data_IF_088604226264
#
_entry.id   IF_088604226264
#
_cell.length_a   1.000
_cell.length_b   1.000
_cell.length_c   1.000
_cell.angle_alpha   90.00
_cell.angle_beta   90.00
_cell.angle_gamma   90.00
#
_symmetry.space_group_name_H-M   'P 1'
#
loop_
_entity.id
_entity.type
_entity.pdbx_description
1 polymer ?
#
# COMPACT_ATOMS: atom_id res chain seq x y z
N UNK A 1 20.91 -5.90 -33.18
CA UNK A 1 19.27 -5.73 -32.51
C UNK A 1 18.32 -4.75 -31.69
N UNK A 2 19.68 -4.78 -29.91
CA UNK A 2 19.51 -3.81 -29.27
C UNK A 2 18.83 -2.50 -29.42
N UNK A 3 19.55 -1.66 -30.67
CA UNK A 3 19.67 -0.42 -31.38
C UNK A 3 17.80 -0.19 -31.56
N UNK A 4 17.46 -1.21 -32.32
CA UNK A 4 16.03 -0.76 -33.01
C UNK A 4 15.22 -0.89 -31.76
N UNK A 5 15.39 -1.53 -30.87
CA UNK A 5 14.16 -1.27 -29.45
C UNK A 5 14.43 -0.50 -28.63
N UNK A 6 15.42 0.24 -28.27
CA UNK A 6 16.06 1.41 -28.22
C UNK A 6 14.63 2.19 -28.52
N UNK A 7 15.00 3.18 -30.08
CA UNK A 7 14.48 3.61 -30.81
C UNK A 7 12.54 3.31 -31.09
N UNK A 8 12.12 2.14 -30.88
CA UNK A 8 10.82 2.08 -30.74
C UNK A 8 10.30 2.12 -28.83
N UNK A 9 11.22 2.36 -27.90
CA UNK A 9 10.65 2.44 -26.86
C UNK A 9 10.82 4.12 -26.74
N UNK A 10 11.50 4.73 -26.72
CA UNK A 10 11.92 5.74 -26.75
C UNK A 10 10.71 6.43 -27.65
N UNK A 11 10.78 6.02 -29.10
CA UNK A 11 9.69 6.82 -29.86
C UNK A 11 8.17 6.54 -29.41
N UNK A 12 7.90 5.14 -28.92
CA UNK A 12 6.72 5.19 -27.88
C UNK A 12 6.37 5.69 -26.35
N UNK A 13 7.38 5.96 -26.15
CA UNK A 13 7.77 6.97 -24.72
C UNK A 13 7.40 8.32 -25.32
N UNK A 14 8.17 9.07 -25.97
CA UNK A 14 7.80 10.19 -26.62
C UNK A 14 6.60 9.97 -27.29
N UNK A 15 5.53 9.74 -28.10
CA UNK A 15 4.41 9.57 -28.36
C UNK A 15 3.24 9.38 -27.25
N UNK A 16 3.71 8.78 -26.40
CA UNK A 16 2.68 8.74 -25.39
C UNK A 16 2.95 9.69 -24.10
N UNK A 17 4.27 10.33 -24.28
CA UNK A 17 4.46 11.82 -23.72
C UNK A 17 3.74 13.15 -24.33
N UNK A 18 3.36 13.07 -25.76
CA UNK A 18 3.22 13.63 -27.06
C UNK A 18 1.49 13.87 -26.83
N UNK A 19 1.08 12.62 -26.76
CA UNK A 19 -0.42 12.27 -26.40
C UNK A 19 -1.02 12.62 -25.50
N UNK A 20 -0.26 12.03 -24.19
CA UNK A 20 -0.76 13.10 -22.90
C UNK A 20 -0.47 14.83 -22.90
N UNK A 21 0.62 15.18 -23.19
CA UNK A 21 0.81 16.85 -23.26
C UNK A 21 -0.20 17.36 -24.19
N UNK A 22 -0.49 16.30 -25.55
CA UNK A 22 -1.49 17.36 -26.68
C UNK A 22 -3.40 16.85 -25.37
N UNK A 23 -3.01 15.95 -24.91
CA UNK A 23 -4.49 16.01 -24.46
C UNK A 23 -4.76 16.77 -23.19
N UNK A 24 -3.89 16.63 -22.46
CA UNK A 24 -3.73 17.70 -21.42
C UNK A 24 -3.56 19.35 -21.74
N UNK A 25 -3.05 19.80 -22.87
CA UNK A 25 -2.65 21.36 -23.40
C UNK A 25 -3.92 21.83 -23.94
N UNK A 26 -4.48 20.71 -24.79
CA UNK A 26 -5.60 20.83 -25.67
C UNK A 26 -6.99 20.81 -24.77
N UNK A 27 -7.01 20.20 -23.67
CA UNK A 27 -8.18 20.23 -22.32
C UNK A 27 -8.13 21.53 -21.73
N UNK A 28 -6.73 22.10 -21.38
CA UNK A 28 -6.34 23.50 -21.43
C UNK A 28 -6.87 24.12 -22.14
N UNK A 29 -6.56 24.28 -23.60
CA UNK A 29 -7.06 25.68 -24.56
C UNK A 29 -8.20 25.26 -24.84
N UNK A 30 -8.77 24.17 -24.56
CA UNK A 30 -10.52 24.19 -24.85
C UNK A 30 -11.02 25.02 -23.60
N UNK A 31 -10.49 24.71 -22.26
CA UNK A 31 -11.14 25.51 -21.56
C UNK A 31 -11.00 27.36 -21.13
N UNK A 32 -9.87 27.72 -21.86
CA UNK A 32 -9.72 28.89 -22.26
C UNK A 32 -9.97 29.84 -23.19
N UNK A 33 -10.54 29.05 -23.87
CA UNK A 33 -11.05 29.06 -25.32
C UNK A 33 -13.23 29.77 -25.50
N UNK A 34 -13.20 28.93 -24.39
CA UNK A 34 -14.82 29.14 -25.15
C UNK A 34 -15.64 29.78 -23.24
N UNK A 35 -16.17 31.07 -23.73
CA UNK A 35 -17.13 31.43 -22.92
C UNK A 35 -18.17 30.63 -21.86
N UNK A 36 -18.33 31.07 -21.02
CA UNK A 36 -19.06 30.05 -20.21
C UNK A 36 -20.18 29.73 -19.98
N UNK A 37 -21.25 28.83 -20.66
CA UNK A 37 -22.61 28.17 -20.47
C UNK A 37 -22.92 27.44 -19.60
N UNK A 38 -23.67 27.36 -18.75
CA UNK A 38 -23.98 25.64 -18.03
C UNK A 38 -23.98 24.63 -18.67
N UNK A 39 -24.01 24.42 -20.31
CA UNK A 39 -23.55 23.70 -20.82
C UNK A 39 -22.47 22.90 -21.32
N UNK A 40 -21.27 23.86 -20.84
CA UNK A 40 -20.05 23.25 -20.55
C UNK A 40 -19.83 23.05 -19.57
N UNK A 41 -20.13 23.17 -18.46
CA UNK A 41 -19.67 22.41 -16.77
C UNK A 41 -20.09 21.38 -17.18
N UNK A 42 -21.09 20.48 -17.49
CA UNK A 42 -21.78 19.06 -17.89
C UNK A 42 -21.23 18.63 -18.71
N UNK A 43 -20.30 18.99 -19.77
CA UNK A 43 -19.86 18.14 -20.92
C UNK A 43 -18.51 18.27 -20.36
N UNK A 44 -17.76 19.08 -19.44
CA UNK A 44 -16.40 18.86 -18.56
C UNK A 44 -16.33 17.45 -17.50
N UNK A 45 -17.82 17.54 -17.05
CA UNK A 45 -17.52 16.15 -15.97
C UNK A 45 -17.50 14.98 -16.69
N UNK A 46 -18.52 14.67 -17.92
CA UNK A 46 -18.37 13.94 -18.45
C UNK A 46 -17.07 13.34 -19.59
N UNK A 47 -16.32 14.85 -20.30
CA UNK A 47 -14.85 14.69 -19.94
C UNK A 47 -13.68 13.90 -19.36
N UNK A 48 -13.94 14.59 -18.03
CA UNK A 48 -12.98 13.61 -16.70
C UNK A 48 -13.66 12.58 -16.43
N UNK A 49 -14.97 11.99 -16.29
CA UNK A 49 -14.90 10.91 -16.53
C UNK A 49 -14.52 9.87 -17.23
N UNK A 50 -14.61 10.23 -18.63
CA UNK A 50 -14.20 9.74 -19.31
C UNK A 50 -12.77 9.07 -19.67
N UNK A 51 -11.84 9.99 -18.72
CA UNK A 51 -10.33 10.42 -19.24
C UNK A 51 -9.78 9.60 -17.93
N UNK A 52 -10.32 9.15 -16.85
CA UNK A 52 -9.85 8.33 -15.49
C UNK A 52 -9.21 9.27 -14.54
N UNK A 53 -8.70 8.47 -13.63
CA UNK A 53 -8.34 9.11 -12.22
C UNK A 53 -7.34 10.21 -12.24
N UNK A 54 -7.37 10.83 -13.51
CA UNK A 54 -5.95 11.80 -13.46
C UNK A 54 -6.43 12.92 -12.41
N UNK A 55 -5.62 13.26 -11.43
CA UNK A 55 -5.85 13.94 -10.62
C UNK A 55 -5.47 15.88 -10.91
N UNK A 56 -5.03 15.61 -11.72
CA UNK A 56 -4.57 16.87 -12.66
C UNK A 56 -5.71 17.74 -13.26
N UNK A 57 -6.44 16.99 -14.05
CA UNK A 57 -7.98 17.07 -14.74
C UNK A 57 -9.09 17.81 -13.21
N UNK A 58 -9.23 16.79 -12.44
CA UNK A 58 -9.82 17.11 -11.45
C UNK A 58 -9.72 18.33 -10.84
N UNK A 59 -8.36 18.64 -10.73
CA UNK A 59 -8.14 20.14 -10.06
C UNK A 59 -8.42 21.41 -10.98
N UNK A 60 -8.23 21.01 -12.23
CA UNK A 60 -8.67 22.08 -13.16
C UNK A 60 -10.03 22.25 -13.30
N UNK A 61 -10.63 21.49 -13.44
CA UNK A 61 -12.10 20.98 -13.17
C UNK A 61 -12.87 21.71 -12.38
N UNK A 62 -12.68 21.12 -10.68
CA UNK A 62 -12.76 21.97 -9.98
C UNK A 62 -12.98 23.67 -9.45
N UNK A 63 -11.33 24.23 -9.96
CA UNK A 63 -10.98 25.32 -10.33
C UNK A 63 -11.66 26.24 -11.68
N UNK A 64 -12.12 25.97 -12.60
CA UNK A 64 -12.90 26.22 -13.53
C UNK A 64 -14.45 26.40 -12.73
N UNK A 65 -15.33 25.25 -12.19
CA UNK A 65 -16.55 25.45 -11.60
C UNK A 65 -16.26 26.50 -10.77
N UNK A 66 -14.96 26.73 -9.59
CA UNK A 66 -15.12 27.82 -8.62
C UNK A 66 -14.66 29.11 -9.20
N UNK A 67 -14.44 29.16 -10.50
CA UNK A 67 -14.05 30.50 -10.80
C UNK A 67 -15.21 31.74 -11.13
N UNK A 68 -15.50 32.62 -10.92
CA UNK A 68 -16.21 33.64 -10.92
C UNK A 68 -16.56 34.12 -12.13
N UNK A 69 -15.87 33.48 -13.43
CA UNK A 69 -16.19 33.58 -14.81
C UNK A 69 -17.21 32.51 -15.52
N UNK A 70 -17.27 31.87 -14.63
CA UNK A 70 -18.28 30.25 -14.81
C UNK A 70 -19.67 30.87 -15.16
N UNK A 71 -20.10 31.74 -14.49
CA UNK A 71 -21.73 32.44 -15.04
C UNK A 71 -22.11 32.00 -13.82
N UNK A 72 -21.58 31.24 -12.84
CA UNK A 72 -22.71 30.78 -11.73
C UNK A 72 -23.49 29.92 -11.89
N UNK A 73 -24.24 29.33 -10.62
CA UNK A 73 -25.14 27.95 -10.26
C UNK A 73 -24.65 26.49 -10.99
N UNK A 74 -23.53 26.12 -10.58
CA UNK A 74 -22.57 25.32 -10.55
C UNK A 74 -22.83 24.31 -9.81
N UNK A 75 -23.62 24.81 -8.20
CA UNK A 75 -23.48 24.10 -7.06
C UNK A 75 -23.43 22.50 -7.27
N UNK A 76 -24.45 21.78 -8.14
CA UNK A 76 -24.36 20.37 -8.60
C UNK A 76 -23.65 19.59 -8.74
N UNK A 77 -23.04 19.94 -10.00
CA UNK A 77 -22.13 19.85 -10.85
C UNK A 77 -20.93 20.00 -9.62
N UNK A 78 -20.57 20.53 -8.55
CA UNK A 78 -19.21 20.82 -7.72
C UNK A 78 -19.83 19.84 -6.60
N UNK A 79 -20.83 19.62 -6.05
CA UNK A 79 -21.10 18.60 -4.94
C UNK A 79 -21.04 17.14 -5.83
N UNK A 80 -21.59 16.88 -7.28
CA UNK A 80 -21.14 15.42 -7.81
C UNK A 80 -19.24 15.50 -8.24
N UNK A 81 -18.40 16.62 -8.02
CA UNK A 81 -16.94 16.37 -8.33
C UNK A 81 -17.02 16.36 -6.83
N UNK A 82 -17.07 16.63 -5.68
CA UNK A 82 -16.72 16.25 -4.58
C UNK A 82 -16.87 14.72 -4.29
N UNK A 83 -18.27 14.52 -4.80
CA UNK A 83 -18.39 13.14 -4.28
C UNK A 83 -17.21 11.61 -4.97
N UNK A 84 -16.96 12.37 -6.63
CA UNK A 84 -16.11 11.69 -7.05
C UNK A 84 -14.98 11.53 -6.86
N UNK A 85 -14.23 12.78 -6.08
CA UNK A 85 -12.92 13.19 -5.26
C UNK A 85 -13.04 12.32 -3.80
N UNK A 86 -14.51 12.14 -3.51
CA UNK A 86 -14.28 11.59 -2.09
C UNK A 86 -13.98 9.96 -2.10
N UNK A 87 -14.77 9.40 -3.62
CA UNK A 87 -14.85 7.70 -3.50
C UNK A 87 -13.71 7.35 -4.23
N UNK A 88 -12.67 8.02 -4.87
CA UNK A 88 -11.59 7.44 -6.04
C UNK A 88 -10.23 8.11 -5.10
N UNK A 89 -10.55 8.90 -3.55
CA UNK A 89 -9.08 9.44 -2.96
C UNK A 89 -8.25 10.30 -3.92
N UNK A 90 -8.58 11.49 -4.94
CA UNK A 90 -8.33 11.52 -6.00
C UNK A 90 -7.47 12.79 -5.57
N UNK A 91 -7.95 13.18 -4.26
CA UNK A 91 -7.41 15.01 -3.89
C UNK A 91 -7.08 14.86 -2.95
N UNK A 92 -6.25 15.66 -2.41
CA UNK A 92 -5.77 16.15 -0.93
C UNK A 92 -6.99 16.82 -0.32
N UNK A 93 -7.75 16.70 0.93
CA UNK A 93 -8.70 17.93 1.83
C UNK A 93 -8.25 19.43 1.99
N UNK A 94 -7.10 19.56 1.69
CA UNK A 94 -6.24 21.12 2.30
C UNK A 94 -6.88 21.32 0.44
N UNK A 95 -6.30 20.86 -0.66
CA UNK A 95 -6.53 21.12 -2.09
C UNK A 95 -7.38 21.27 -2.84
N UNK A 96 -8.55 21.16 -2.25
CA UNK A 96 -10.27 21.29 -2.49
C UNK A 96 -10.45 22.36 -1.70
N UNK A 97 -10.39 22.78 -0.33
CA UNK A 97 -10.19 23.72 0.25
C UNK A 97 -9.68 25.19 -0.08
N UNK A 98 -8.54 24.90 -0.80
CA UNK A 98 -7.95 26.01 -1.76
C UNK A 98 -8.63 26.39 -2.91
N UNK A 99 -9.14 25.39 -3.95
CA UNK A 99 -9.61 25.72 -4.87
C UNK A 99 -10.90 26.18 -4.52
N UNK A 100 -11.80 25.90 -3.71
CA UNK A 100 -12.87 26.17 -3.24
C UNK A 100 -13.02 27.80 -2.54
N UNK A 101 -12.13 28.14 -2.28
CA UNK A 101 -12.15 29.66 -1.79
C UNK A 101 -12.15 31.10 -2.86
N UNK A 102 -12.03 30.50 -3.73
CA UNK A 102 -11.74 31.20 -5.04
C UNK A 102 -13.24 31.78 -5.49
N UNK A 103 -14.19 30.40 -5.48
CA UNK A 103 -15.48 31.05 -5.03
C UNK A 103 -16.30 31.39 -4.42
N UNK A 104 -17.10 32.59 -4.80
CA UNK A 104 -18.35 33.43 -3.84
C UNK A 104 -19.51 32.68 -4.09
N UNK A 105 -19.93 31.75 -5.00
CA UNK A 105 -21.06 30.73 -4.41
C UNK A 105 -21.35 29.64 -3.78
N UNK A 106 -19.91 29.22 -3.48
CA UNK A 106 -19.88 28.17 -2.62
C UNK A 106 -19.74 28.40 -1.23
N UNK A 107 -20.42 27.97 -0.28
CA UNK A 107 -20.85 28.15 1.31
C UNK A 107 -20.15 26.98 1.69
N UNK A 108 -19.83 27.24 3.27
CA UNK A 108 -19.31 26.20 4.12
C UNK A 108 -20.29 25.25 4.65
N UNK A 109 -21.36 25.54 4.33
CA UNK A 109 -22.43 24.43 4.32
C UNK A 109 -22.45 23.35 3.28
N UNK A 110 -22.09 23.50 2.22
CA UNK A 110 -22.27 22.84 0.99
C UNK A 110 -20.88 21.83 0.62
N UNK A 111 -20.18 22.19 1.55
CA UNK A 111 -18.89 21.85 1.49
C UNK A 111 -19.15 20.25 3.32
N UNK A 112 -19.94 21.29 3.96
CA UNK A 112 -20.04 20.04 5.52
C UNK A 112 -20.56 19.10 5.27
N UNK A 113 -20.73 18.09 4.48
CA UNK A 113 -21.02 16.76 4.35
C UNK A 113 -19.63 15.84 4.27
N UNK A 114 -18.86 16.46 3.18
CA UNK A 114 -17.93 16.36 2.53
C UNK A 114 -16.22 16.07 3.06
N UNK A 115 -16.58 17.31 4.28
CA UNK A 115 -15.38 17.30 5.33
C UNK A 115 -15.90 16.76 6.68
N UNK A 116 -17.27 16.63 6.56
CA UNK A 116 -17.50 15.55 7.94
C UNK A 116 -17.08 13.49 7.44
N UNK A 117 -17.35 13.29 5.95
CA UNK A 117 -17.15 11.91 5.57
C UNK A 117 -15.48 12.25 5.55
N UNK A 118 -14.98 13.12 4.90
CA UNK A 118 -13.41 12.83 5.15
C UNK A 118 -12.71 12.41 6.44
N UNK A 119 -12.97 13.53 7.42
CA UNK A 119 -12.57 13.25 8.56
C UNK A 119 -13.06 11.99 8.95
N UNK A 120 -14.00 11.39 9.12
CA UNK A 120 -14.89 9.75 9.84
C UNK A 120 -13.65 9.19 8.99
N UNK A 121 -13.04 9.02 7.35
CA UNK A 121 -12.06 7.95 7.17
C UNK A 121 -10.96 7.84 7.68
N UNK A 122 -10.59 9.29 8.10
CA UNK A 122 -9.06 9.81 8.94
C UNK A 122 -9.08 9.37 9.96
N UNK A 123 -10.03 9.47 10.84
CA UNK A 123 -10.25 8.60 11.98
C UNK A 123 -10.31 7.12 11.99
N UNK A 124 -11.36 6.46 10.95
CA UNK A 124 -11.54 5.21 11.24
C UNK A 124 -10.22 4.63 10.60
N UNK A 125 -9.61 4.90 9.81
CA UNK A 125 -7.87 4.89 9.30
C UNK A 125 -7.13 4.69 10.63
N UNK A 126 -7.11 6.30 11.26
CA UNK A 126 -6.25 6.15 12.08
C UNK A 126 -6.54 5.04 13.58
N UNK A 127 -7.87 4.61 13.57
CA UNK A 127 -8.08 3.86 14.70
C UNK A 127 -7.68 2.06 14.40
N UNK A 128 -7.72 1.85 12.92
CA UNK A 128 -6.95 0.61 12.62
C UNK A 128 -5.58 0.69 12.23
N UNK A 129 -5.10 1.68 11.91
CA UNK A 129 -3.21 2.00 12.11
C UNK A 129 -3.18 1.59 13.75
N UNK A 130 -3.27 2.29 14.39
CA UNK A 130 -2.93 1.78 16.07
C UNK A 130 -3.43 0.55 16.42
N UNK A 131 -4.75 -0.29 16.03
CA UNK A 131 -4.94 -1.79 16.43
C UNK A 131 -3.68 -2.62 15.82
N UNK A 132 -3.75 -2.30 14.90
CA UNK A 132 -2.17 -2.91 14.13
C UNK A 132 -1.24 -2.76 14.96
N UNK A 133 -0.34 -1.33 15.26
CA UNK A 133 0.20 -0.75 15.97
C UNK A 133 0.55 -1.94 17.42
N UNK A 134 -0.25 -1.73 17.84
CA UNK A 134 -0.97 -2.41 19.51
C UNK A 134 -0.69 -3.63 19.05
N UNK A 135 -1.19 -4.89 18.25
CA UNK A 135 -0.99 -6.27 17.69
C UNK A 135 -0.03 -6.27 17.50
N UNK A 136 0.75 -5.94 16.61
CA UNK A 136 2.22 -6.02 16.35
C UNK A 136 3.20 -5.71 17.48
N UNK A 137 2.61 -5.19 18.54
CA UNK A 137 3.66 -4.86 20.15
C UNK A 137 3.47 -5.56 20.92
N UNK A 138 2.33 -6.15 20.73
CA UNK A 138 1.89 -7.74 21.75
C UNK A 138 2.50 -9.01 21.31
N UNK A 139 2.55 -9.01 20.09
CA UNK A 139 3.13 -9.75 19.10
C UNK A 139 4.81 -9.82 19.32
N UNK A 140 5.19 -8.58 19.00
CA UNK A 140 7.15 -8.78 19.78
C UNK A 140 7.48 -8.91 20.82
N UNK A 141 6.60 -8.67 22.31
CA UNK A 141 6.36 -9.00 23.28
C UNK A 141 6.74 -10.58 23.51
N UNK A 142 5.47 -11.17 23.22
CA UNK A 142 5.31 -12.34 22.89
C UNK A 142 6.85 -12.97 22.34
N UNK A 143 7.10 -12.86 21.29
CA UNK A 143 8.21 -13.31 20.62
C UNK A 143 9.49 -13.08 21.12
N UNK A 144 9.07 -12.04 22.13
CA UNK A 144 10.84 -11.46 23.56
C UNK A 144 10.57 -12.68 24.42
N UNK A 145 9.59 -13.01 25.19
CA UNK A 145 9.37 -14.00 26.16
C UNK A 145 9.83 -15.08 25.67
N UNK A 146 9.40 -15.39 24.68
CA UNK A 146 9.73 -17.08 23.67
C UNK A 146 10.88 -17.14 23.55
N UNK A 147 11.49 -16.60 23.51
CA UNK A 147 13.70 -16.12 22.85
C UNK A 147 13.84 -16.41 24.31
N UNK A 148 13.20 -15.60 25.33
CA UNK A 148 13.98 -15.88 26.56
C UNK A 148 13.98 -17.53 27.41
N UNK A 149 12.52 -17.83 27.11
CA UNK A 149 12.32 -19.23 27.60
C UNK A 149 13.02 -20.18 26.80
N UNK A 150 13.47 -19.90 25.52
CA UNK A 150 14.08 -21.33 24.68
C UNK A 150 15.61 -20.83 25.22
N UNK A 151 15.93 -19.85 25.68
CA UNK A 151 17.53 -20.08 26.12
C UNK A 151 17.36 -19.92 27.63
N UNK A 152 16.59 -20.00 28.54
CA UNK A 152 16.79 -20.25 29.93
C UNK A 152 16.45 -21.30 30.38
N UNK A 153 15.25 -21.97 29.58
CA UNK A 153 14.57 -23.42 30.35
C UNK A 153 14.87 -24.36 28.93
N UNK A 154 14.93 -25.59 29.56
CA UNK A 154 15.52 -27.17 29.38
C UNK A 154 13.96 -27.08 28.62
N UNK A 155 13.94 -27.58 27.24
CA UNK A 155 12.93 -27.82 26.50
C UNK A 155 13.13 -29.63 26.02
N UNK A 156 11.92 -29.82 27.09
CA UNK A 156 11.59 -31.30 26.83
C UNK A 156 11.40 -31.89 25.32
N UNK A 157 11.87 -32.55 24.68
CA UNK A 157 11.28 -32.88 23.36
C UNK A 157 11.05 -34.41 23.51
N UNK A 158 9.27 -34.77 23.09
CA UNK A 158 8.83 -35.82 23.68
C UNK A 158 8.58 -36.12 22.20
N UNK A 159 9.26 -35.91 21.01
CA UNK A 159 9.23 -36.97 19.62
C UNK A 159 10.27 -37.92 19.34
N UNK A 160 9.79 -39.05 19.52
CA UNK A 160 10.47 -40.24 19.21
C UNK A 160 10.57 -41.01 17.89
N UNK A 161 10.15 -40.34 17.00
CA UNK A 161 10.77 -40.61 15.43
C UNK A 161 11.48 -39.19 14.40
N UNK A 162 12.43 -39.95 13.53
CA UNK A 162 13.06 -38.90 12.84
C UNK A 162 11.89 -38.26 11.75
N UNK A 163 12.08 -37.04 11.36
CA UNK A 163 11.31 -36.22 10.56
C UNK A 163 11.38 -37.05 9.20
N UNK A 164 12.63 -37.22 9.04
CA UNK A 164 13.24 -37.66 7.64
C UNK A 164 13.16 -39.00 6.86
N UNK A 165 13.24 -39.98 8.16
CA UNK A 165 13.01 -41.25 7.62
C UNK A 165 11.86 -41.92 8.14
N UNK A 166 10.98 -41.21 9.09
CA UNK A 166 10.12 -42.00 9.86
C UNK A 166 10.08 -43.02 11.28
N UNK A 167 11.08 -43.65 11.06
CA UNK A 167 12.11 -44.46 12.05
C UNK A 167 11.51 -43.93 13.58
N UNK A 168 12.03 -45.13 14.50
CA UNK A 168 12.40 -44.65 15.93
C UNK A 168 13.65 -43.97 16.04
N UNK A 169 14.11 -42.84 16.68
CA UNK A 169 14.94 -42.20 17.23
C UNK A 169 16.07 -43.33 17.72
N UNK A 170 17.07 -43.17 17.68
CA UNK A 170 17.73 -43.93 18.25
C UNK A 170 19.10 -42.68 18.56
N UNK A 171 19.75 -43.31 19.72
CA UNK A 171 20.84 -41.98 20.55
C UNK A 171 22.41 -42.39 19.35
N UNK A 172 23.01 -41.19 18.91
CA UNK A 172 22.93 -39.69 19.09
C UNK A 172 21.60 -39.31 17.96
N UNK A 173 20.87 -38.94 18.43
CA UNK A 173 19.87 -37.69 18.23
C UNK A 173 19.74 -36.37 18.24
N UNK A 174 19.20 -35.73 17.24
CA UNK A 174 19.78 -34.11 16.64
C UNK A 174 18.13 -33.27 17.16
N UNK A 175 17.62 -32.93 17.68
CA UNK A 175 16.59 -31.90 18.31
C UNK A 175 16.77 -30.07 18.39
N UNK A 176 15.72 -29.69 17.31
CA UNK A 176 15.75 -28.61 17.03
C UNK A 176 14.55 -27.59 17.99
N UNK A 177 15.18 -26.75 18.23
CA UNK A 177 13.88 -25.91 18.96
C UNK A 177 12.52 -25.64 18.45
N UNK A 178 12.22 -25.51 16.83
CA UNK A 178 11.41 -25.80 16.04
C UNK A 178 10.18 -27.27 16.80
N UNK A 179 10.99 -28.12 17.39
CA UNK A 179 10.21 -29.28 17.51
C UNK A 179 10.77 -30.75 17.04
N UNK A 180 11.18 -29.96 15.94
CA UNK A 180 11.43 -31.18 14.52
C UNK A 180 13.24 -31.85 15.37
N UNK A 181 12.96 -33.31 15.17
CA UNK A 181 13.87 -34.24 15.84
C UNK A 181 14.36 -35.47 14.47
N UNK A 182 15.61 -35.51 14.64
CA UNK A 182 16.34 -35.89 13.51
C UNK A 182 17.13 -37.45 14.02
N UNK A 183 17.91 -38.00 13.05
CA UNK A 183 19.06 -38.59 13.29
C UNK A 183 20.15 -37.88 13.24
N UNK A 184 21.40 -38.07 13.73
CA UNK A 184 22.62 -37.29 13.51
C UNK A 184 22.89 -37.56 11.92
N UNK A 185 22.62 -38.76 11.42
CA UNK A 185 23.03 -38.82 9.98
C UNK A 185 21.97 -38.21 9.07
N UNK A 186 20.38 -38.09 9.55
CA UNK A 186 19.50 -37.56 8.76
C UNK A 186 19.48 -36.15 8.73
N UNK A 187 20.42 -35.55 9.45
CA UNK A 187 20.61 -33.99 9.07
C UNK A 187 21.67 -33.23 8.45
N UNK A 188 21.38 -32.28 7.89
CA UNK A 188 22.74 -31.77 7.19
C UNK A 188 23.64 -31.01 8.31
N UNK A 189 24.79 -31.14 7.95
CA UNK A 189 26.29 -30.27 9.03
C UNK A 189 25.49 -28.96 9.12
N UNK A 190 24.75 -28.29 8.30
CA UNK A 190 24.83 -26.53 8.92
C UNK A 190 23.93 -26.51 9.37
N UNK A 191 23.53 -27.31 10.52
CA UNK A 191 22.91 -26.30 11.74
C UNK A 191 21.57 -25.91 11.90
N UNK A 192 21.16 -26.53 10.86
CA UNK A 192 19.73 -25.77 10.29
C UNK A 192 18.21 -26.97 10.44
N UNK A 193 17.21 -27.07 10.34
CA UNK A 193 16.12 -28.13 10.78
C UNK A 193 15.87 -28.16 8.99
N UNK A 194 16.25 -29.41 8.19
CA UNK A 194 15.58 -29.64 7.07
C UNK A 194 14.25 -29.20 6.23
N UNK A 195 13.40 -29.54 7.67
CA UNK A 195 11.69 -29.23 7.30
C UNK A 195 11.53 -27.54 6.72
N UNK A 196 12.14 -26.91 8.13
CA UNK A 196 12.13 -25.42 7.77
C UNK A 196 12.87 -24.84 7.27
N UNK A 197 14.15 -25.24 6.88
CA UNK A 197 14.90 -23.90 5.84
C UNK A 197 14.44 -24.07 4.48
N UNK A 198 13.02 -24.87 4.06
CA UNK A 198 12.36 -24.84 2.85
C UNK A 198 11.18 -23.33 3.29
N UNK A 199 10.54 -23.69 3.98
CA UNK A 199 9.64 -22.59 4.34
C UNK A 199 10.16 -20.95 5.10
N UNK A 200 11.37 -21.20 5.48
CA UNK A 200 11.72 -20.03 6.16
C UNK A 200 12.52 -18.70 5.42
N UNK A 201 12.41 -18.84 3.85
CA UNK A 201 12.17 -17.96 2.56
C UNK A 201 11.57 -16.33 2.92
N UNK A 202 10.19 -16.72 3.46
CA UNK A 202 9.19 -15.35 3.54
C UNK A 202 9.44 -14.94 4.48
N UNK A 203 9.79 -15.77 5.34
CA UNK A 203 9.89 -14.46 7.07
C UNK A 203 10.95 -14.55 7.08
N UNK A 204 12.12 -14.54 6.70
CA UNK A 204 13.49 -14.13 6.22
C UNK A 204 13.31 -12.13 5.38
N UNK A 205 12.76 -12.47 4.19
CA UNK A 205 12.67 -11.33 3.75
C UNK A 205 12.02 -10.23 4.16
N UNK A 206 11.03 -10.53 4.99
CA UNK A 206 10.24 -9.92 5.99
C UNK A 206 10.80 -9.04 7.24
N UNK A 207 11.99 -9.57 7.51
CA UNK A 207 13.44 -9.63 8.17
C UNK A 207 14.29 -8.72 7.53
N UNK A 208 14.58 -9.06 6.84
CA UNK A 208 15.69 -8.07 5.57
C UNK A 208 15.21 -6.82 5.60
N UNK A 209 14.02 -6.43 5.19
CA UNK A 209 13.72 -5.34 5.33
C UNK A 209 13.58 -4.31 6.51
N UNK A 210 13.82 -4.72 7.42
CA UNK A 210 13.34 -4.65 9.33
C UNK A 210 15.31 -5.21 9.46
N UNK A 211 16.48 -4.65 9.23
CA UNK A 211 17.60 -5.22 10.28
C UNK A 211 17.39 -5.72 11.36
N UNK A 212 18.18 -6.88 11.22
CA UNK A 212 18.51 -7.30 12.83
C UNK A 212 19.23 -8.72 12.63
N UNK A 213 20.51 -8.28 13.19
CA UNK A 213 21.50 -9.07 13.23
C UNK A 213 21.40 -10.92 13.67
N UNK A 214 22.56 -11.12 12.95
CA UNK A 214 22.43 -12.94 13.38
C UNK A 214 22.72 -13.48 13.99
N UNK A 215 22.15 -14.02 15.61
CA UNK A 215 22.64 -14.62 16.36
C UNK A 215 22.54 -16.27 16.28
N UNK A 216 23.56 -16.87 16.40
CA UNK A 216 23.97 -17.99 15.97
C UNK A 216 23.03 -18.84 16.89
N UNK A 217 22.71 -20.08 15.30
CA UNK A 217 21.96 -21.41 16.12
C UNK A 217 23.01 -22.21 16.91
N UNK A 218 22.99 -22.46 18.14
CA UNK A 218 23.72 -23.49 18.55
C UNK A 218 23.24 -24.68 18.89
N UNK A 219 23.56 -25.70 17.60
CA UNK A 219 23.15 -26.97 18.17
C UNK A 219 23.81 -27.77 19.39
N UNK A 220 22.93 -28.22 20.16
CA UNK A 220 22.82 -28.41 21.36
C UNK A 220 23.07 -30.31 21.49
N UNK A 221 24.17 -30.67 21.49
CA UNK A 221 24.58 -32.48 21.84
C UNK A 221 23.80 -33.11 22.63
N UNK A 222 22.87 -33.67 23.14
CA UNK A 222 22.99 -34.75 24.34
C UNK A 222 23.55 -35.75 24.41
N UNK A 223 24.29 -35.97 25.34
CA UNK A 223 24.80 -37.09 25.48
C UNK A 223 24.39 -38.03 26.38
#
# INVERSE_FOLDING_TARGET
>A
MHARICIYIIYTYTYIYIYIYIHVTHFHCALQQRHGSFQDARRLLEVCKRCGPDQSLWVQALSFLASPESGGGHLEEIQEVLRHIEDSDLMPLLLVIETLRHSEEVTIGDVRPYLQAQYKRLVDALATSRGKSSQDRHEIVRMQQEIVQLRTEAKEFQTTRCFQCGLTLDVPAVHFFCGHSYHAYCTPSDGTCPKCSSGALPKLSLKESKGMDRGSTKVFYFV
#
